data_IF_632550382166
#
_entry.id   IF_632550382166
#
_cell.length_a   1.000
_cell.length_b   1.000
_cell.length_c   1.000
_cell.angle_alpha   90.00
_cell.angle_beta   90.00
_cell.angle_gamma   90.00
#
_symmetry.space_group_name_H-M   'P 1'
#
loop_
_entity.id
_entity.type
_entity.pdbx_description
1 polymer ?
#
# COMPACT_ATOMS: atom_id res chain seq x y z
N UNK A 1 14.44 4.62 -18.41
CA UNK A 1 13.20 4.21 -17.67
C UNK A 1 13.45 2.53 -17.32
N UNK A 2 13.88 1.50 -17.71
CA UNK A 2 13.96 0.27 -17.44
C UNK A 2 14.35 -0.50 -16.36
N UNK A 3 14.67 0.69 -15.21
CA UNK A 3 15.42 -0.44 -13.94
C UNK A 3 14.52 0.00 -12.65
N UNK A 4 13.30 0.71 -13.13
CA UNK A 4 12.10 0.34 -11.46
C UNK A 4 10.48 -0.54 -12.27
N UNK A 5 10.51 -1.28 -11.17
CA UNK A 5 9.09 -2.33 -11.34
C UNK A 5 8.23 -1.21 -12.11
N UNK A 6 7.63 0.03 -11.85
CA UNK A 6 7.05 0.82 -12.60
C UNK A 6 7.20 0.92 -13.87
N UNK A 7 8.16 1.13 -14.20
CA UNK A 7 9.08 1.31 -15.59
C UNK A 7 8.61 0.14 -16.46
N UNK A 8 9.13 -0.97 -15.42
CA UNK A 8 8.68 -2.34 -16.45
C UNK A 8 7.72 -2.64 -17.12
N UNK A 9 6.57 -2.60 -15.87
CA UNK A 9 4.91 -2.53 -16.19
C UNK A 9 4.54 -1.85 -17.23
N UNK A 10 4.69 -0.27 -17.26
CA UNK A 10 4.14 0.55 -18.03
C UNK A 10 4.95 0.53 -19.86
N UNK A 11 6.22 -0.05 -19.85
CA UNK A 11 6.48 -0.83 -21.27
C UNK A 11 6.16 -1.89 -21.86
N UNK A 12 5.59 -2.64 -20.59
CA UNK A 12 4.88 -4.50 -20.98
C UNK A 12 3.69 -4.12 -21.42
N UNK A 13 2.98 -3.34 -20.60
CA UNK A 13 1.29 -3.26 -19.91
C UNK A 13 0.74 -1.50 -21.35
N UNK A 14 1.60 -1.18 -21.78
CA UNK A 14 1.47 0.15 -22.13
C UNK A 14 0.72 1.18 -20.82
N UNK A 15 -0.85 1.33 -21.13
CA UNK A 15 -1.45 1.96 -20.70
C UNK A 15 -2.14 1.33 -19.21
N UNK A 16 -2.15 1.42 -18.17
CA UNK A 16 -2.68 0.78 -17.13
C UNK A 16 -3.65 1.23 -15.69
N UNK A 17 -4.56 0.77 -15.96
CA UNK A 17 -5.47 1.42 -15.01
C UNK A 17 -4.88 1.30 -13.39
N UNK A 18 -4.57 2.60 -13.11
CA UNK A 18 -4.67 2.12 -11.47
C UNK A 18 -5.62 2.63 -10.49
N UNK A 19 -6.28 1.93 -9.78
CA UNK A 19 -7.22 2.20 -9.00
C UNK A 19 -6.68 2.80 -7.72
N UNK A 20 -7.83 3.96 -7.60
CA UNK A 20 -7.56 4.66 -5.84
C UNK A 20 -8.06 3.92 -4.60
N UNK A 21 -7.16 3.84 -3.88
CA UNK A 21 -7.41 3.18 -2.64
C UNK A 21 -7.38 3.53 -1.35
N UNK A 22 -8.00 3.53 -0.44
CA UNK A 22 -7.36 4.27 0.89
C UNK A 22 -7.88 3.53 1.79
N UNK A 23 -7.61 2.24 1.76
CA UNK A 23 -7.90 1.45 3.60
C UNK A 23 -6.95 -0.15 2.98
N UNK A 24 -6.80 -1.14 3.75
CA UNK A 24 -6.40 -2.04 3.54
C UNK A 24 -7.60 -3.05 2.63
N UNK A 25 -8.43 -2.96 2.96
CA UNK A 25 -9.71 -3.87 2.35
C UNK A 25 -9.54 -3.54 0.71
N UNK A 26 -9.51 -2.34 0.73
CA UNK A 26 -9.87 -1.96 -1.40
C UNK A 26 -8.17 -2.13 -2.04
N UNK A 27 -7.42 -1.74 -0.87
CA UNK A 27 -5.77 -2.52 -1.41
C UNK A 27 -6.13 -4.11 -1.97
N UNK A 28 -6.51 -4.71 -1.15
CA UNK A 28 -6.90 -5.98 -0.85
C UNK A 28 -7.73 -6.69 -2.29
N UNK A 29 -8.65 -5.88 -2.44
CA UNK A 29 -9.89 -6.12 -3.38
C UNK A 29 -9.40 -5.90 -5.29
N UNK A 30 -8.75 -4.50 -4.95
CA UNK A 30 -7.34 -4.09 -6.22
C UNK A 30 -6.33 -5.09 -6.61
N UNK A 31 -5.73 -5.81 -5.88
CA UNK A 31 -5.04 -7.18 -5.98
C UNK A 31 -5.51 -7.90 -6.73
N UNK A 32 -6.47 -8.50 -5.65
CA UNK A 32 -7.67 -9.39 -6.17
C UNK A 32 -8.33 -9.51 -7.57
N UNK A 33 -8.55 -8.11 -7.72
CA UNK A 33 -8.97 -8.09 -9.32
C UNK A 33 -8.08 -7.69 -9.96
N UNK A 34 -6.86 -8.21 -10.22
CA UNK A 34 -5.34 -8.62 -10.93
C UNK A 34 -4.95 -6.87 -11.16
N UNK A 35 -5.22 -6.01 -10.48
CA UNK A 35 -4.66 -5.10 -11.28
C UNK A 35 -3.01 -4.83 -11.07
N UNK A 36 -2.05 -4.38 -11.62
CA UNK A 36 -0.22 -4.74 -11.43
C UNK A 36 -0.17 -3.71 -10.66
N UNK A 37 -0.55 -2.57 -10.55
CA UNK A 37 -0.62 -0.87 -9.32
C UNK A 37 -1.95 -0.27 -8.93
N UNK A 38 -1.55 -0.01 -8.16
CA UNK A 38 -2.62 0.94 -7.06
C UNK A 38 -1.90 2.05 -7.08
N UNK A 39 -2.83 3.23 -6.02
CA UNK A 39 -2.63 4.85 -5.72
C UNK A 39 -3.26 4.92 -4.43
N UNK A 40 -2.87 5.34 -3.32
CA UNK A 40 -3.20 5.48 -2.24
C UNK A 40 -4.13 7.20 -2.72
N UNK A 41 -5.56 7.38 -2.68
CA UNK A 41 -6.19 8.25 -3.20
C UNK A 41 -6.21 9.38 -1.50
N UNK A 42 -5.06 10.44 -1.48
CA UNK A 42 -5.37 11.56 -0.50
C UNK A 42 -7.03 12.21 -0.12
N UNK A 43 -7.86 12.16 -1.15
CA UNK A 43 -9.23 12.76 -1.10
C UNK A 43 -9.70 11.50 -0.13
N UNK A 44 -9.95 9.74 -0.58
CA UNK A 44 -10.96 8.62 -0.39
C UNK A 44 -10.20 9.14 1.32
N UNK A 45 -8.91 9.19 1.77
CA UNK A 45 -8.95 8.83 2.77
C UNK A 45 -9.28 9.93 3.71
N UNK A 46 -8.77 11.24 3.15
CA UNK A 46 -9.53 12.12 3.91
C UNK A 46 -11.36 12.04 4.57
N UNK A 47 -11.71 11.64 3.29
CA UNK A 47 -13.24 11.55 3.17
C UNK A 47 -13.38 10.22 4.53
N UNK A 48 -13.02 9.26 4.35
CA UNK A 48 -13.15 8.41 5.04
C UNK A 48 -12.44 8.05 6.54
N UNK A 49 -11.61 9.07 6.59
CA UNK A 49 -10.62 9.14 8.07
C UNK A 49 -11.22 10.01 8.99
N UNK A 50 -11.69 10.91 8.31
CA UNK A 50 -11.90 11.95 8.99
C UNK A 50 -13.61 12.39 8.65
N UNK A 51 -14.14 12.34 7.83
CA UNK A 51 -15.47 12.74 6.94
C UNK A 51 -15.41 13.97 6.79
N UNK A 52 -14.34 14.69 6.03
CA UNK A 52 -14.24 16.00 5.57
C UNK A 52 -13.62 16.08 4.25
N UNK A 53 -13.71 17.17 3.44
CA UNK A 53 -12.95 17.02 1.69
C UNK A 53 -11.52 17.21 2.01
N UNK A 54 -10.95 17.30 0.89
CA UNK A 54 -9.58 17.06 0.83
C UNK A 54 -9.03 18.67 0.39
N UNK A 55 -9.12 19.21 1.28
CA UNK A 55 -8.37 20.71 1.91
C UNK A 55 -7.25 20.82 2.97
N UNK A 56 -6.25 19.51 2.85
CA UNK A 56 -5.20 19.16 3.58
C UNK A 56 -5.61 19.22 5.10
N UNK A 57 -6.26 18.90 5.38
CA UNK A 57 -6.84 18.62 6.74
C UNK A 57 -6.01 17.69 7.42
N UNK A 58 -5.45 16.56 6.76
CA UNK A 58 -4.68 15.72 7.13
C UNK A 58 -3.48 15.78 7.11
N UNK A 59 -2.66 15.40 7.96
CA UNK A 59 -1.08 15.52 8.35
C UNK A 59 -0.30 14.80 7.49
N UNK A 60 1.20 14.52 7.32
CA UNK A 60 1.68 13.96 7.01
C UNK A 60 2.09 12.84 7.01
N UNK A 61 2.10 12.83 8.72
CA UNK A 61 1.95 11.65 9.63
C UNK A 61 0.49 10.58 9.37
N UNK A 62 -0.07 11.52 9.36
CA UNK A 62 -1.68 10.48 8.89
C UNK A 62 -1.48 9.88 7.74
N UNK A 63 -1.41 10.55 6.66
CA UNK A 63 -1.17 10.04 5.25
C UNK A 63 -0.05 8.76 5.26
N UNK A 64 0.91 8.95 5.95
CA UNK A 64 2.13 8.21 6.06
C UNK A 64 1.71 6.77 6.94
N UNK A 65 1.08 6.64 7.99
CA UNK A 65 0.58 5.42 8.38
C UNK A 65 -0.22 5.22 7.47
N UNK A 66 -1.51 5.61 7.14
CA UNK A 66 -2.05 5.14 6.69
C UNK A 66 -1.82 4.25 5.55
N UNK A 67 -0.81 4.83 4.46
CA UNK A 67 0.17 4.15 3.65
C UNK A 67 0.92 3.23 4.36
N UNK A 68 1.35 2.97 5.48
CA UNK A 68 2.23 2.43 5.78
C UNK A 68 0.87 0.56 5.90
N UNK A 69 -0.19 0.79 6.37
CA UNK A 69 -0.89 -0.30 6.81
C UNK A 69 -0.94 -0.82 5.24
N UNK A 70 -1.56 0.25 4.38
CA UNK A 70 -1.78 -0.67 3.53
C UNK A 70 -0.81 -0.96 2.39
N UNK A 71 0.09 -1.25 2.43
CA UNK A 71 1.84 -1.18 1.81
C UNK A 71 1.86 -3.06 2.68
N UNK A 72 1.55 -2.61 4.07
CA UNK A 72 1.53 -4.12 4.88
C UNK A 72 0.48 -5.31 4.43
N UNK A 73 -0.33 -4.85 3.71
CA UNK A 73 -2.11 -5.79 2.99
C UNK A 73 -1.14 -6.64 1.98
N UNK A 74 -0.02 -6.08 1.51
CA UNK A 74 0.56 -6.99 0.43
C UNK A 74 1.58 -8.06 0.70
N UNK A 75 1.54 -9.45 0.15
CA UNK A 75 2.42 -10.22 0.23
C UNK A 75 3.85 -9.62 -0.45
N UNK A 76 3.78 -9.58 -1.80
CA UNK A 76 5.30 -9.11 -2.46
C UNK A 76 5.82 -7.62 -1.43
N UNK A 77 5.49 -6.80 -0.82
CA UNK A 77 5.96 -6.14 0.07
C UNK A 77 6.48 -6.45 1.07
N UNK A 78 5.84 -7.23 1.81
CA UNK A 78 5.81 -8.10 3.31
C UNK A 78 7.38 -9.20 3.04
N UNK A 79 7.36 -9.68 1.95
CA UNK A 79 8.66 -10.21 1.56
C UNK A 79 9.90 -9.51 1.11
N UNK A 80 9.36 -8.20 0.61
CA UNK A 80 10.91 -7.47 0.11
C UNK A 80 11.12 -7.08 1.70
N UNK A 81 10.36 -6.70 2.80
CA UNK A 81 11.07 -6.20 4.05
C UNK A 81 11.41 -7.31 4.59
N UNK A 82 11.01 -8.37 4.73
CA UNK A 82 11.62 -9.44 5.30
C UNK A 82 10.84 -9.70 5.91
N UNK A 83 9.33 -9.37 6.53
CA UNK A 83 8.15 -9.42 7.34
C UNK A 83 8.21 -10.87 8.56
N UNK A 84 8.33 -11.82 7.79
CA UNK A 84 8.19 -13.43 7.88
C UNK A 84 9.76 -13.77 8.55
N UNK A 85 10.68 -13.45 8.07
CA UNK A 85 12.10 -13.69 8.93
C UNK A 85 11.86 -12.67 9.87
N UNK A 86 11.24 -11.53 10.43
CA UNK A 86 11.37 -10.40 11.26
C UNK A 86 10.49 -11.53 12.33
N UNK A 87 9.08 -12.31 12.25
CA UNK A 87 8.31 -12.75 12.99
C UNK A 87 9.15 -13.65 13.79
N UNK A 88 9.60 -15.02 12.77
CA UNK A 88 10.50 -15.73 13.27
C UNK A 88 11.50 -15.64 14.19
N UNK A 89 12.35 -14.64 13.90
CA UNK A 89 13.48 -14.07 14.83
C UNK A 89 12.92 -13.66 16.10
N UNK A 90 11.58 -12.98 15.99
CA UNK A 90 10.93 -12.69 17.39
C UNK A 90 10.25 -13.90 18.32
N UNK A 91 10.07 -14.82 17.26
CA UNK A 91 9.46 -15.93 17.89
C UNK A 91 10.76 -16.62 18.75
N UNK A 92 11.66 -17.20 17.98
CA UNK A 92 13.09 -17.68 18.51
C UNK A 92 13.23 -16.90 19.67
N UNK A 93 13.47 -15.89 20.02
CA UNK A 93 13.87 -14.87 20.70
C UNK A 93 12.47 -14.47 22.23
N UNK A 94 11.34 -14.78 22.74
CA UNK A 94 10.67 -14.64 23.01
C UNK A 94 10.32 -13.25 22.59
N UNK A 95 10.47 -12.43 22.13
CA UNK A 95 10.14 -10.84 21.93
C UNK A 95 8.35 -11.55 21.54
N UNK A 96 6.99 -11.11 22.70
CA UNK A 96 5.98 -11.08 21.92
C UNK A 96 5.86 -9.97 21.27
N UNK A 97 4.69 -10.09 20.20
CA UNK A 97 4.82 -8.54 19.44
C UNK A 97 3.66 -7.73 19.77
#
# INVERSE_FOLDING_TARGET
MDTTRVGQILRQQGTVALPGVYDTLSAKICEKAGFPMTFISGYSVAATAIGEPDLGLLTQTEITDRARRICMSFEQFNDLIGVDDRIALAERFGVES
#
